data_IF_264236544505
#
_entry.id   IF_264236544505
#
_cell.length_a   1.000
_cell.length_b   1.000
_cell.length_c   1.000
_cell.angle_alpha   90.00
_cell.angle_beta   90.00
_cell.angle_gamma   90.00
#
_symmetry.space_group_name_H-M   'P 1'
#
loop_
_entity.id
_entity.type
_entity.pdbx_description
1 polymer ?
#
# COMPACT_ATOMS: atom_id res chain seq x y z
N UNK A 1 24.91 4.73 -33.37
CA UNK A 1 24.18 4.98 -31.82
C UNK A 1 23.24 6.35 -31.72
N UNK A 2 22.36 6.15 -31.76
CA UNK A 2 21.40 7.15 -31.61
C UNK A 2 20.45 7.27 -29.94
N UNK A 3 21.02 8.28 -29.34
CA UNK A 3 20.70 8.43 -28.02
C UNK A 3 18.66 8.57 -28.04
N UNK A 4 18.21 7.59 -27.72
CA UNK A 4 16.72 7.86 -27.51
C UNK A 4 16.56 8.91 -26.28
N UNK A 5 16.40 10.08 -26.28
CA UNK A 5 15.90 10.89 -25.06
C UNK A 5 14.74 10.50 -24.66
N UNK A 6 14.38 9.59 -23.76
CA UNK A 6 13.33 9.68 -23.10
C UNK A 6 13.05 11.34 -22.44
N UNK A 7 11.75 11.67 -23.09
CA UNK A 7 10.63 12.91 -22.45
C UNK A 7 10.23 11.91 -21.24
N UNK A 8 10.15 12.21 -20.46
CA UNK A 8 9.57 12.04 -19.09
C UNK A 8 8.59 12.94 -19.21
N UNK A 9 7.48 12.41 -19.58
CA UNK A 9 5.97 13.31 -19.67
C UNK A 9 5.40 13.36 -18.47
N UNK A 10 5.57 14.19 -17.75
CA UNK A 10 4.57 14.36 -16.07
C UNK A 10 3.43 14.10 -15.61
N UNK A 11 2.49 13.79 -17.56
CA UNK A 11 1.22 13.69 -17.83
C UNK A 11 0.73 11.80 -17.49
N UNK A 12 1.39 11.29 -17.30
CA UNK A 12 1.19 9.75 -17.28
C UNK A 12 0.99 9.54 -15.86
N UNK A 13 1.08 10.17 -14.91
CA UNK A 13 0.83 10.19 -13.61
C UNK A 13 -0.51 10.95 -12.93
N UNK A 14 -0.77 12.31 -13.48
CA UNK A 14 -1.05 13.24 -13.39
C UNK A 14 -2.97 12.94 -13.59
N UNK A 15 -3.48 11.96 -13.49
CA UNK A 15 -4.58 11.99 -13.63
C UNK A 15 -5.34 12.99 -12.69
N UNK A 16 -6.21 14.32 -13.00
CA UNK A 16 -7.49 15.24 -12.52
C UNK A 16 -7.62 14.65 -11.26
N UNK A 17 -7.58 15.69 -9.85
CA UNK A 17 -7.13 14.91 -8.99
C UNK A 17 -8.77 15.08 -8.53
N UNK A 18 -9.36 13.65 -8.67
CA UNK A 18 -10.48 13.10 -7.84
C UNK A 18 -11.17 14.40 -6.82
N UNK A 19 -11.88 14.41 -6.59
CA UNK A 19 -12.92 15.33 -5.37
C UNK A 19 -12.34 14.60 -4.05
N UNK A 20 -11.47 15.32 -3.08
CA UNK A 20 -11.01 14.62 -1.67
C UNK A 20 -11.59 13.14 -1.31
N UNK A 21 -10.94 11.98 -1.29
CA UNK A 21 -12.03 11.27 -1.19
C UNK A 21 -11.28 10.71 0.04
N UNK A 22 -12.47 10.72 0.96
CA UNK A 22 -12.59 10.33 2.34
C UNK A 22 -11.97 8.92 2.63
N UNK A 23 -11.79 8.20 1.85
CA UNK A 23 -11.01 6.80 1.79
C UNK A 23 -10.38 6.26 0.89
N UNK A 24 -9.04 5.80 1.10
CA UNK A 24 -7.94 5.45 0.08
C UNK A 24 -8.59 3.60 -0.47
N UNK A 25 -8.49 3.77 -1.56
CA UNK A 25 -9.46 3.08 -2.42
C UNK A 25 -7.90 2.32 -3.87
N UNK A 26 -8.43 1.02 -3.75
CA UNK A 26 -7.78 -0.07 -4.58
C UNK A 26 -7.32 0.98 -6.03
N UNK A 27 -6.89 0.16 -6.79
CA UNK A 27 -6.61 0.69 -8.46
C UNK A 27 -5.54 -0.40 -8.55
N UNK A 28 -6.02 -1.61 -9.27
CA UNK A 28 -5.91 -2.55 -10.02
C UNK A 28 -4.83 -1.69 -11.07
N UNK A 29 -3.50 -2.39 -11.44
CA UNK A 29 -2.90 -2.05 -12.42
C UNK A 29 -3.45 -2.71 -13.89
N UNK A 30 -3.17 -1.86 -14.76
CA UNK A 30 -4.10 -2.23 -15.93
C UNK A 30 -3.53 -3.17 -16.92
N UNK A 31 -1.83 -3.27 -16.87
CA UNK A 31 -1.11 -3.65 -17.83
C UNK A 31 -0.75 -5.50 -17.00
N UNK A 32 -1.31 -5.07 -15.31
CA UNK A 32 -1.11 -6.63 -14.63
C UNK A 32 -2.50 -7.88 -15.11
N UNK A 33 -3.84 -7.10 -15.96
CA UNK A 33 -4.69 -7.91 -15.52
C UNK A 33 -4.38 -9.11 -16.94
N UNK A 34 -3.26 -9.48 -16.95
CA UNK A 34 -3.23 -10.98 -18.06
C UNK A 34 -1.95 -11.72 -17.05
N UNK A 35 -2.01 -11.56 -15.93
CA UNK A 35 -0.79 -12.16 -15.35
C UNK A 35 -1.92 -13.15 -14.11
N UNK A 36 -2.13 -14.67 -14.25
CA UNK A 36 -2.63 -15.29 -13.67
C UNK A 36 -2.37 -14.92 -11.69
N UNK A 37 -1.26 -14.38 -11.43
CA UNK A 37 -0.69 -14.10 -10.38
C UNK A 37 -0.96 -12.66 -9.80
N UNK A 38 -1.92 -11.88 -8.93
CA UNK A 38 -1.79 -10.80 -8.52
C UNK A 38 -0.47 -10.35 -7.72
N UNK A 39 0.49 -9.97 -8.31
CA UNK A 39 1.54 -9.88 -7.57
C UNK A 39 1.43 -8.43 -6.93
N UNK A 40 1.07 -7.36 -7.78
CA UNK A 40 0.94 -5.90 -7.59
C UNK A 40 -0.29 -5.39 -7.85
N UNK A 41 -0.14 -3.99 -6.95
CA UNK A 41 -1.59 -3.62 -7.12
C UNK A 41 -1.14 -1.91 -6.83
N UNK A 42 -1.87 -0.93 -6.92
CA UNK A 42 -1.64 0.22 -6.42
C UNK A 42 -3.09 0.75 -5.35
N UNK A 43 -2.22 1.85 -4.89
CA UNK A 43 -3.50 2.15 -3.86
C UNK A 43 -3.85 3.96 -3.83
N UNK A 44 -4.94 4.22 -4.04
CA UNK A 44 -4.90 5.70 -4.10
C UNK A 44 -5.02 6.25 -2.62
N UNK A 45 -4.46 7.00 -2.09
CA UNK A 45 -4.62 7.76 -0.65
C UNK A 45 -5.28 8.69 -0.51
N UNK A 46 -6.30 9.49 0.42
CA UNK A 46 -7.02 10.55 0.44
C UNK A 46 -6.72 12.04 -0.27
N UNK A 47 -5.23 11.90 -0.27
CA UNK A 47 -4.93 12.61 -0.58
C UNK A 47 -4.78 13.27 -2.44
N UNK A 48 -5.51 11.70 -2.97
CA UNK A 48 -5.40 11.50 -4.09
C UNK A 48 -3.86 10.96 -5.11
N UNK A 49 -2.63 10.63 -3.70
CA UNK A 49 -1.62 9.97 -4.43
C UNK A 49 -1.55 8.57 -4.61
N UNK A 50 -0.80 8.26 -5.55
CA UNK A 50 -1.04 6.65 -6.17
C UNK A 50 0.11 6.13 -5.16
N UNK A 51 -0.22 4.90 -4.61
CA UNK A 51 1.32 4.02 -3.90
C UNK A 51 0.99 2.80 -4.30
N UNK A 52 2.19 2.18 -4.99
CA UNK A 52 2.13 0.95 -5.40
C UNK A 52 2.77 -0.15 -4.63
N UNK A 53 2.00 -1.17 -4.40
CA UNK A 53 2.59 -1.87 -3.43
C UNK A 53 2.90 -3.73 -3.75
N UNK A 54 2.92 -4.81 -3.35
CA UNK A 54 3.36 -5.84 -3.59
C UNK A 54 2.41 -6.62 -2.50
N UNK A 55 1.68 -7.85 -3.13
CA UNK A 55 0.41 -8.25 -2.24
C UNK A 55 1.05 -9.27 -1.92
N UNK A 56 1.26 -9.82 -0.58
CA UNK A 56 1.01 -11.07 0.20
C UNK A 56 -0.14 -11.44 0.42
N UNK A 57 -0.45 -13.20 0.56
CA UNK A 57 -1.43 -13.65 1.69
C UNK A 57 -0.91 -13.16 3.13
N UNK A 58 -2.41 -13.31 3.91
CA UNK A 58 -2.24 -12.61 5.11
C UNK A 58 -1.51 -13.27 5.77
N UNK A 59 -1.40 -14.68 5.76
CA UNK A 59 -0.70 -16.30 6.09
C UNK A 59 0.79 -15.77 6.31
N UNK A 60 1.57 -15.64 5.06
CA UNK A 60 2.14 -15.42 4.89
C UNK A 60 3.69 -14.11 5.39
N UNK A 61 4.70 -14.88 5.90
CA UNK A 61 5.57 -14.11 6.97
C UNK A 61 6.58 -12.84 6.27
N UNK A 62 7.01 -13.81 4.61
CA UNK A 62 7.62 -12.79 3.76
C UNK A 62 7.69 -11.30 4.09
N UNK A 63 6.14 -10.89 4.23
CA UNK A 63 6.19 -9.46 4.27
C UNK A 63 6.51 -8.72 5.49
N UNK A 64 6.43 -9.67 6.49
CA UNK A 64 7.38 -9.09 7.67
C UNK A 64 8.76 -8.82 7.67
N UNK A 65 9.76 -9.39 6.55
CA UNK A 65 11.20 -8.98 6.54
C UNK A 65 11.10 -7.83 5.98
N UNK A 66 10.21 -6.94 5.59
CA UNK A 66 10.87 -5.95 4.88
C UNK A 66 10.98 -4.84 5.78
N UNK A 67 12.13 -3.79 5.95
CA UNK A 67 12.84 -3.05 6.84
C UNK A 67 11.88 -1.68 5.95
N UNK A 68 12.11 -0.35 6.67
CA UNK A 68 11.42 0.92 5.82
C UNK A 68 9.99 0.85 4.92
N UNK A 69 9.14 0.27 5.14
CA UNK A 69 8.13 -0.45 4.91
C UNK A 69 6.55 0.55 5.07
N UNK A 70 5.52 0.13 4.29
CA UNK A 70 4.37 0.53 4.61
C UNK A 70 3.44 -0.76 4.44
N UNK A 71 2.90 -1.36 5.51
CA UNK A 71 2.43 -2.49 5.06
C UNK A 71 0.98 -1.83 5.38
N UNK A 72 -0.09 -2.70 4.46
CA UNK A 72 -1.24 -2.50 4.56
C UNK A 72 -1.94 -4.07 4.88
N UNK A 73 -2.66 -3.85 5.91
CA UNK A 73 -3.98 -5.24 6.24
C UNK A 73 -4.95 -4.74 5.65
N UNK A 74 -5.65 -6.30 4.75
CA UNK A 74 -6.48 -5.97 3.33
C UNK A 74 -7.70 -6.80 3.51
N UNK A 75 -9.00 -6.49 3.64
CA UNK A 75 -9.77 -7.41 3.80
C UNK A 75 -10.48 -7.91 2.11
N UNK A 76 -10.88 -8.95 2.20
CA UNK A 76 -11.23 -9.99 0.61
C UNK A 76 -11.94 -8.52 -0.38
N UNK A 77 -12.86 -7.74 0.34
CA UNK A 77 -13.49 -6.80 -0.40
C UNK A 77 -12.39 -5.50 -0.26
N UNK A 78 -11.07 -5.60 -0.50
CA UNK A 78 -10.10 -4.72 -0.92
C UNK A 78 -10.28 -3.61 -0.34
N UNK A 79 -10.67 -3.59 1.03
CA UNK A 79 -10.88 -2.72 2.21
C UNK A 79 -9.64 -2.42 2.90
N UNK A 80 -8.88 -1.44 3.16
CA UNK A 80 -7.64 -1.46 4.63
C UNK A 80 -8.55 -1.35 5.71
N UNK A 81 -7.97 -2.24 6.55
CA UNK A 81 -8.10 -2.35 7.59
C UNK A 81 -7.29 -1.85 8.62
N UNK A 82 -5.99 -1.94 8.34
CA UNK A 82 -4.98 -1.03 9.21
C UNK A 82 -4.05 -1.17 8.37
N UNK A 83 -3.38 0.09 8.86
CA UNK A 83 -1.89 0.54 8.10
C UNK A 83 -0.56 0.47 9.24
N UNK A 84 0.61 0.14 8.75
CA UNK A 84 1.50 0.17 10.00
C UNK A 84 2.70 0.35 9.00
N UNK A 85 3.94 0.64 9.86
CA UNK A 85 5.63 1.15 9.29
C UNK A 85 5.77 -0.25 10.24
N UNK A 86 6.83 -0.45 9.23
CA UNK A 86 7.49 -1.55 9.58
C UNK A 86 8.72 -1.23 10.44
N UNK A 87 9.38 -0.26 10.61
CA UNK A 87 10.47 0.69 11.02
C UNK A 87 11.70 0.07 10.64
N UNK A 88 12.82 0.63 10.76
CA UNK A 88 14.20 0.85 10.12
C UNK A 88 14.89 -0.93 11.00
N UNK A 89 14.41 -0.90 11.82
CA UNK A 89 15.17 -2.59 12.73
C UNK A 89 13.34 -3.26 12.59
N UNK A 90 13.24 -4.42 11.70
CA UNK A 90 11.76 -4.88 11.56
C UNK A 90 11.75 -5.51 12.82
N UNK A 91 11.20 -5.48 14.00
CA UNK A 91 10.57 -5.96 15.22
C UNK A 91 9.60 -7.09 14.84
N UNK A 92 10.37 -8.36 15.05
CA UNK A 92 9.98 -9.57 14.63
C UNK A 92 8.68 -9.97 15.03
N UNK A 93 8.93 -9.96 16.57
CA UNK A 93 7.77 -10.24 17.50
C UNK A 93 6.85 -9.30 17.49
N UNK A 94 6.48 -7.68 16.92
CA UNK A 94 6.09 -6.83 17.00
C UNK A 94 5.41 -7.08 16.13
N UNK A 95 5.51 -6.97 14.22
CA UNK A 95 5.17 -7.57 13.13
C UNK A 95 4.47 -8.72 13.11
N UNK A 96 5.00 -9.92 13.56
CA UNK A 96 3.74 -10.86 14.05
C UNK A 96 2.20 -10.62 14.87
N UNK A 97 2.98 -9.95 15.89
CA UNK A 97 1.64 -9.59 16.78
C UNK A 97 0.43 -8.92 15.87
N UNK A 98 1.24 -8.27 15.25
CA UNK A 98 0.04 -6.57 14.31
C UNK A 98 -0.41 -7.48 13.04
N UNK A 99 -0.02 -8.90 12.46
CA UNK A 99 -0.22 -9.57 11.28
C UNK A 99 -1.40 -11.07 12.29
N UNK A 100 -1.24 -11.27 13.22
CA UNK A 100 -2.45 -11.96 14.00
C UNK A 100 -3.27 -11.57 14.74
N UNK A 101 -3.60 -9.91 15.02
CA UNK A 101 -4.35 -9.19 15.24
C UNK A 101 -5.34 -8.70 14.10
N UNK A 102 -4.50 -8.33 12.81
CA UNK A 102 -5.31 -7.92 11.43
C UNK A 102 -5.78 -9.20 10.60
N UNK A 103 -5.07 -10.57 11.26
CA UNK A 103 -5.87 -11.69 10.48
C UNK A 103 -6.98 -11.93 11.22
N UNK A 104 -7.23 -11.88 12.34
CA UNK A 104 -8.10 -12.23 13.39
C UNK A 104 -9.07 -11.10 13.22
N UNK A 105 -8.62 -9.88 13.07
CA UNK A 105 -9.81 -9.01 12.08
C UNK A 105 -10.21 -9.00 10.70
N UNK A 106 -10.34 -9.88 10.18
CA UNK A 106 -10.65 -10.99 8.90
C UNK A 106 -9.48 -9.89 7.55
N UNK A 107 -8.47 -9.89 8.02
CA UNK A 107 -7.31 -9.50 6.86
C UNK A 107 -7.16 -10.68 5.78
N UNK A 108 -7.44 -10.28 4.48
CA UNK A 108 -6.66 -11.57 3.61
C UNK A 108 -5.80 -11.73 3.03
N UNK A 109 -5.15 -9.90 2.87
CA UNK A 109 -3.81 -9.66 2.04
C UNK A 109 -2.83 -8.60 2.91
N UNK A 110 -1.82 -9.21 2.86
CA UNK A 110 -0.72 -7.58 3.38
C UNK A 110 0.07 -7.10 1.80
N UNK A 111 -0.45 -5.74 2.03
CA UNK A 111 0.20 -5.29 0.96
C UNK A 111 1.44 -4.94 1.01
N UNK A 112 2.68 -4.50 0.64
CA UNK A 112 3.10 -3.74 1.03
C UNK A 112 4.05 -2.44 0.00
N UNK A 113 4.12 -1.31 0.78
CA UNK A 113 4.65 -0.19 -0.39
C UNK A 113 6.13 0.17 0.34
N UNK A 114 6.95 -0.13 -0.52
CA UNK A 114 8.60 -0.26 -0.67
C UNK A 114 8.96 1.44 -1.05
N UNK A 115 8.32 2.24 -2.30
CA UNK A 115 8.62 3.00 -2.55
C UNK A 115 8.69 3.99 -1.77
N UNK A 116 8.67 4.32 -0.84
CA UNK A 116 8.84 5.73 0.23
C UNK A 116 10.55 5.91 0.52
N UNK A 117 11.00 6.76 -0.36
CA UNK A 117 12.47 7.30 -0.26
C UNK A 117 12.80 7.52 1.14
N UNK A 118 12.22 7.84 2.32
CA UNK A 118 12.93 8.57 2.95
C UNK A 118 11.56 8.45 4.43
N UNK A 119 12.08 8.71 5.76
CA UNK A 119 10.86 8.48 7.01
C UNK A 119 9.57 9.29 6.62
N UNK A 120 10.32 10.70 6.05
CA UNK A 120 9.26 11.39 6.19
C UNK A 120 7.66 11.23 5.00
N UNK A 121 8.40 10.77 3.90
CA UNK A 121 7.47 10.14 2.77
C UNK A 121 6.99 9.01 3.54
N UNK A 122 7.39 7.55 4.22
CA UNK A 122 6.41 6.79 4.81
C UNK A 122 5.33 7.22 5.51
N UNK A 123 5.92 8.04 6.69
CA UNK A 123 4.82 9.01 7.24
C UNK A 123 4.16 9.35 6.99
N UNK A 124 4.41 10.15 5.60
CA UNK A 124 3.01 11.08 4.81
C UNK A 124 2.31 9.45 4.43
N UNK A 125 2.56 8.55 3.47
CA UNK A 125 2.00 7.49 2.71
C UNK A 125 1.06 6.57 4.13
N UNK A 126 1.38 6.62 5.07
CA UNK A 126 1.09 5.85 6.39
C UNK A 126 -0.35 6.69 6.90
N UNK A 127 -0.19 8.03 7.13
CA UNK A 127 -1.10 8.81 7.30
C UNK A 127 -2.00 9.05 6.00
N UNK A 128 -1.32 9.08 4.79
CA UNK A 128 -2.77 8.90 3.76
C UNK A 128 -3.60 7.62 3.70
N UNK A 129 -2.66 6.59 3.72
CA UNK A 129 -3.85 5.38 3.03
C UNK A 129 -4.14 4.70 4.82
N UNK A 130 -3.91 5.28 6.15
CA UNK A 130 -4.70 5.22 7.33
C UNK A 130 -6.43 4.95 7.11
N UNK A 131 -7.29 3.98 7.53
CA UNK A 131 -9.03 3.85 7.36
C UNK A 131 -8.86 5.02 8.66
N UNK A 132 -9.70 6.07 8.62
CA UNK A 132 -10.28 6.96 9.26
C UNK A 132 -11.28 5.64 10.06
N UNK A 133 -11.13 5.58 11.61
CA UNK A 133 -12.41 5.25 12.22
C UNK A 133 -14.20 5.65 11.70
N UNK A 134 -14.99 5.05 11.13
CA UNK A 134 -15.82 5.80 11.09
C UNK A 134 -16.52 6.74 12.58
N UNK A 135 -16.75 7.54 12.99
CA UNK A 135 -16.89 7.98 13.78
C UNK A 135 -18.31 7.51 13.89
N UNK A 136 -18.69 6.89 14.60
CA UNK A 136 -20.15 5.62 14.73
C UNK A 136 -20.65 6.87 15.65
N UNK A 137 -21.71 7.65 15.27
CA UNK A 137 -22.70 8.84 15.50
C UNK A 137 -23.64 7.84 16.46
#
# INVERSE_FOLDING_TARGET
MAALAYRFTPDLFDEPAPAPETVAREMPLRSTAALSERRFTAWRGRSGRRYVASVFAADDTHPLSFTDAVLLAVSAERQIIAVRDSGPFGVEAALARWQRAVSEAGAKEIHVHLLAEDGASRRAALLDLMPQAETAG
#
